data_IF_743203844000
#
_entry.id   IF_743203844000
#
_cell.length_a   1.000
_cell.length_b   1.000
_cell.length_c   1.000
_cell.angle_alpha   90.00
_cell.angle_beta   90.00
_cell.angle_gamma   90.00
#
_symmetry.space_group_name_H-M   'P 1'
#
loop_
_entity.id
_entity.type
_entity.pdbx_description
1 polymer ?
#
# COMPACT_ATOMS: atom_id res chain seq x y z
N UNK A 1 -18.70 -8.97 -12.40
CA UNK A 1 -17.88 -8.65 -10.60
C UNK A 1 -18.08 -7.61 -9.96
N UNK A 2 -18.70 -8.52 -8.81
CA UNK A 2 -19.33 -6.49 -8.13
C UNK A 2 -18.15 -5.67 -7.87
N UNK A 3 -18.26 -4.66 -8.01
CA UNK A 3 -17.16 -3.30 -7.79
C UNK A 3 -17.51 -3.47 -6.38
N UNK A 4 -16.00 -3.76 -6.28
CA UNK A 4 -15.97 -4.17 -4.03
C UNK A 4 -15.80 -1.73 -3.44
N UNK A 5 -16.81 -2.04 -3.23
CA UNK A 5 -17.04 -0.71 -2.42
C UNK A 5 -16.01 -0.51 -1.49
N UNK A 6 -15.00 0.27 -1.91
CA UNK A 6 -14.11 0.73 -0.84
C UNK A 6 -14.88 1.45 0.13
N UNK A 7 -14.53 1.01 1.73
CA UNK A 7 -15.17 1.31 2.70
C UNK A 7 -13.99 2.21 3.20
N UNK A 8 -14.85 3.50 3.17
CA UNK A 8 -13.16 5.00 3.49
C UNK A 8 -13.05 4.60 5.12
N UNK A 9 -11.14 4.31 4.86
CA UNK A 9 -10.69 4.51 5.94
C UNK A 9 -10.36 5.92 6.29
N UNK A 10 -10.55 5.86 8.33
CA UNK A 10 -10.11 7.56 8.57
C UNK A 10 -8.98 8.31 8.42
N UNK A 11 -8.97 8.94 7.88
CA UNK A 11 -7.66 10.12 7.49
C UNK A 11 -7.38 10.98 8.73
N UNK A 12 -6.43 11.20 8.80
CA UNK A 12 -5.42 12.42 9.57
C UNK A 12 -4.54 13.44 8.58
N UNK A 13 -4.42 14.26 9.03
CA UNK A 13 -3.60 15.39 8.67
C UNK A 13 -2.39 15.08 8.71
N UNK A 14 -1.06 14.94 7.65
CA UNK A 14 0.12 14.30 7.70
C UNK A 14 1.00 16.02 8.53
N UNK A 15 1.00 15.78 9.66
CA UNK A 15 1.84 17.30 10.44
C UNK A 15 0.98 18.40 10.00
N UNK A 16 2.09 19.13 9.20
CA UNK A 16 1.56 20.73 8.60
C UNK A 16 1.35 20.80 7.51
N UNK A 17 1.19 19.29 6.75
CA UNK A 17 0.94 19.33 5.12
C UNK A 17 -0.66 19.21 5.20
N UNK A 18 -1.03 19.47 3.89
CA UNK A 18 -2.23 19.72 3.44
C UNK A 18 -2.93 18.12 3.62
N UNK A 19 -2.19 16.78 3.38
CA UNK A 19 -2.43 15.74 3.28
C UNK A 19 -3.50 15.48 4.06
N UNK A 20 -4.66 14.69 3.85
CA UNK A 20 -5.50 13.65 4.59
C UNK A 20 -4.89 12.13 4.56
N UNK A 21 -4.49 11.63 5.29
CA UNK A 21 -3.44 10.28 5.18
C UNK A 21 -4.47 9.06 6.23
N UNK A 22 -4.91 7.95 5.57
CA UNK A 22 -4.84 6.79 6.40
C UNK A 22 -4.38 6.31 7.51
N UNK A 23 -4.53 6.45 8.87
CA UNK A 23 -3.57 6.05 9.96
C UNK A 23 -3.05 4.94 9.74
N UNK A 24 -3.02 3.72 8.46
CA UNK A 24 -2.39 2.20 8.04
C UNK A 24 -1.75 2.91 6.81
N UNK A 25 -1.13 2.47 6.74
CA UNK A 25 -0.30 2.83 4.85
C UNK A 25 0.13 1.42 4.71
N UNK A 26 0.92 1.75 3.58
CA UNK A 26 1.16 0.11 2.51
C UNK A 26 2.82 0.07 2.64
N UNK A 27 3.39 -0.80 3.65
CA UNK A 27 5.19 -0.50 3.87
C UNK A 27 5.38 -1.44 2.35
N UNK A 28 6.45 -0.95 1.30
CA UNK A 28 6.94 -1.28 0.41
C UNK A 28 7.86 -2.21 0.59
N UNK A 29 8.40 -2.30 1.77
CA UNK A 29 10.03 -2.81 1.94
C UNK A 29 10.29 -3.78 1.30
N UNK A 30 9.34 -4.72 1.44
CA UNK A 30 9.52 -6.36 0.98
C UNK A 30 9.06 -6.31 -0.45
N UNK A 31 8.98 -5.70 -1.42
CA UNK A 31 8.52 -5.82 -2.74
C UNK A 31 9.58 -5.49 -3.64
N UNK A 32 10.58 -5.28 -3.09
CA UNK A 32 11.67 -4.99 -3.89
C UNK A 32 12.85 -5.59 -4.46
N UNK A 33 11.88 -7.36 -4.98
CA UNK A 33 12.57 -8.40 -5.21
C UNK A 33 14.45 -8.26 -4.71
N UNK A 34 14.86 -9.15 -5.38
CA UNK A 34 16.28 -9.98 -4.88
C UNK A 34 17.29 -9.16 -5.43
N UNK A 35 16.82 -8.21 -5.81
CA UNK A 35 18.28 -7.05 -5.76
C UNK A 35 18.13 -5.88 -5.09
N UNK A 36 17.34 -6.09 -4.44
CA UNK A 36 17.20 -5.21 -2.96
C UNK A 36 18.03 -5.65 -1.97
N UNK A 37 19.14 -4.80 -1.46
CA UNK A 37 19.86 -4.59 -0.43
C UNK A 37 20.14 -5.45 0.34
N UNK A 38 18.73 -5.32 0.91
CA UNK A 38 18.20 -6.29 2.37
C UNK A 38 16.84 -7.01 1.97
N UNK A 39 17.11 -7.65 0.73
CA UNK A 39 15.80 -8.33 0.29
C UNK A 39 16.03 -9.62 0.77
N UNK A 40 14.65 -9.94 1.37
CA UNK A 40 14.11 -11.83 2.08
C UNK A 40 14.30 -13.03 0.88
N UNK A 41 14.71 -12.39 -0.26
CA UNK A 41 14.79 -13.32 -1.26
C UNK A 41 14.26 -13.01 -2.39
N UNK A 42 13.37 -13.87 -3.49
CA UNK A 42 12.65 -13.68 -4.67
C UNK A 42 11.59 -13.38 -4.72
N UNK A 43 10.80 -12.26 -4.95
CA UNK A 43 9.55 -11.83 -4.87
C UNK A 43 9.31 -11.73 -6.29
N UNK A 44 7.64 -12.20 -6.13
CA UNK A 44 7.14 -12.10 -7.63
C UNK A 44 6.64 -10.69 -8.14
N UNK A 45 7.21 -10.26 -8.50
CA UNK A 45 6.57 -8.90 -9.01
C UNK A 45 4.93 -9.07 -8.75
N UNK A 46 4.03 -9.89 -9.37
CA UNK A 46 2.83 -9.90 -10.22
C UNK A 46 1.95 -9.75 -8.57
N UNK A 47 2.65 -10.76 -7.53
CA UNK A 47 2.11 -10.70 -6.22
C UNK A 47 2.07 -9.13 -6.00
N UNK A 48 3.73 -8.48 -6.02
CA UNK A 48 3.85 -6.82 -5.75
C UNK A 48 2.74 -6.43 -5.95
N UNK A 49 2.08 -5.73 -7.56
CA UNK A 49 1.60 -5.43 -7.52
C UNK A 49 0.27 -5.72 -7.26
N UNK A 50 0.00 -7.19 -7.44
CA UNK A 50 -1.74 -7.27 -6.63
C UNK A 50 -1.76 -6.63 -4.86
N UNK A 51 -0.75 -7.29 -3.95
CA UNK A 51 -0.60 -6.26 -2.71
C UNK A 51 -0.98 -4.99 -3.12
N UNK A 52 -0.71 -4.12 -3.79
CA UNK A 52 -0.46 -2.23 -3.65
C UNK A 52 -2.07 -2.05 -4.43
N UNK A 53 -2.61 -3.11 -5.13
CA UNK A 53 -3.77 -2.29 -5.52
C UNK A 53 -4.72 -3.55 -4.59
N UNK A 54 -4.83 -4.15 -3.75
CA UNK A 54 -5.44 -4.28 -2.37
C UNK A 54 -5.46 -3.26 -1.63
N UNK A 55 -4.57 -3.11 -1.43
CA UNK A 55 -4.40 -2.20 -0.12
C UNK A 55 -5.10 -1.25 -0.83
N UNK A 56 -5.25 -0.47 -2.09
CA UNK A 56 -5.84 0.97 -2.57
C UNK A 56 -7.32 0.79 -2.52
N UNK A 57 -7.55 -0.95 -2.87
CA UNK A 57 -9.29 -1.15 -2.73
C UNK A 57 -9.53 -0.99 -1.02
N UNK A 58 -8.83 -1.54 -0.27
CA UNK A 58 -9.38 -1.52 0.69
C UNK A 58 -9.22 -0.17 1.10
N UNK A 59 -9.34 1.50 0.70
CA UNK A 59 -9.14 2.54 0.98
C UNK A 59 -7.81 2.98 1.52
N UNK A 60 -6.92 2.63 1.38
CA UNK A 60 -5.33 2.94 2.04
C UNK A 60 -4.90 3.97 0.61
N UNK A 61 -4.13 4.70 1.32
CA UNK A 61 -4.11 6.11 0.17
C UNK A 61 -2.87 6.65 0.67
N UNK A 62 -1.69 6.11 1.10
CA UNK A 62 -0.22 6.36 1.29
C UNK A 62 0.56 5.00 1.07
N UNK A 63 1.76 4.98 0.60
CA UNK A 63 3.18 3.93 0.49
C UNK A 63 4.05 4.64 1.09
#
# INVERSE_FOLDING_TARGET
MPSAQSTPLPTRRLGRTDMAITRVGFGAWAIGGPDWVAGWGVQDNAESIAAIRHAVDCGINWI
#
